data_IF_113630580114
#
_entry.id   IF_113630580114
#
_cell.length_a   1.000
_cell.length_b   1.000
_cell.length_c   1.000
_cell.angle_alpha   90.00
_cell.angle_beta   90.00
_cell.angle_gamma   90.00
#
_symmetry.space_group_name_H-M   'P 1'
#
loop_
_entity.id
_entity.type
_entity.pdbx_description
1 polymer ?
#
# COMPACT_ATOMS: atom_id res chain seq x y z
N UNK A 1 -41.35 -15.64 42.37
CA UNK A 1 -40.95 -14.51 41.42
C UNK A 1 -39.86 -13.89 42.34
N UNK A 2 -38.52 -15.13 41.41
CA UNK A 2 -37.20 -14.46 41.77
C UNK A 2 -36.83 -13.60 40.49
N UNK A 3 -36.33 -12.82 40.92
CA UNK A 3 -35.70 -10.91 40.40
C UNK A 3 -34.24 -11.88 40.50
N UNK A 4 -33.48 -12.48 39.54
CA UNK A 4 -32.15 -12.53 38.77
C UNK A 4 -31.53 -11.05 39.04
N UNK A 5 -30.48 -11.17 39.24
CA UNK A 5 -29.74 -9.77 40.09
C UNK A 5 -28.37 -9.88 38.44
N UNK A 6 -28.74 -8.30 37.97
CA UNK A 6 -28.36 -8.09 36.49
C UNK A 6 -26.82 -8.11 36.74
N UNK A 7 -26.37 -7.76 37.89
CA UNK A 7 -25.00 -7.50 38.13
C UNK A 7 -24.23 -8.72 38.29
N UNK A 8 -24.35 -10.10 38.47
CA UNK A 8 -24.02 -11.17 38.10
C UNK A 8 -24.03 -11.87 36.77
N UNK A 9 -24.63 -11.22 36.24
CA UNK A 9 -24.35 -11.98 34.53
C UNK A 9 -23.14 -10.79 33.82
N UNK A 10 -22.83 -9.64 33.92
CA UNK A 10 -21.41 -8.57 33.56
C UNK A 10 -20.63 -9.16 34.06
N UNK A 11 -20.39 -9.70 35.26
CA UNK A 11 -18.84 -10.22 36.41
C UNK A 11 -18.85 -11.41 35.31
N UNK A 12 -19.79 -12.23 35.28
CA UNK A 12 -19.51 -13.65 33.87
C UNK A 12 -18.99 -13.46 32.39
N UNK A 13 -19.86 -12.37 32.24
CA UNK A 13 -19.49 -12.00 30.67
C UNK A 13 -18.00 -11.20 30.41
N UNK A 14 -17.66 -10.33 31.14
CA UNK A 14 -16.42 -10.00 31.63
C UNK A 14 -15.39 -11.14 31.79
N UNK A 15 -15.47 -11.87 32.64
CA UNK A 15 -14.45 -13.34 32.98
C UNK A 15 -14.39 -14.18 31.65
N UNK A 16 -15.62 -14.38 31.09
CA UNK A 16 -15.19 -14.83 29.74
C UNK A 16 -14.55 -14.78 28.23
N UNK A 17 -14.80 -13.21 28.35
CA UNK A 17 -14.19 -12.46 27.56
C UNK A 17 -12.36 -12.53 28.19
N UNK A 18 -12.20 -12.30 28.71
CA UNK A 18 -10.99 -12.11 29.38
C UNK A 18 -10.30 -13.95 29.29
N UNK A 19 -11.10 -14.72 29.57
CA UNK A 19 -10.38 -15.96 29.62
C UNK A 19 -10.04 -16.42 27.74
N UNK A 20 -11.02 -16.31 27.16
CA UNK A 20 -11.16 -15.99 25.33
C UNK A 20 -9.59 -15.19 24.87
N UNK A 21 -9.55 -13.87 25.70
CA UNK A 21 -8.28 -13.40 25.38
C UNK A 21 -6.85 -13.80 25.63
N UNK A 22 -7.27 -14.62 26.66
CA UNK A 22 -6.29 -15.67 27.29
C UNK A 22 -5.58 -16.83 26.38
N UNK A 23 -6.89 -17.29 25.96
CA UNK A 23 -6.62 -18.51 25.10
C UNK A 23 -6.21 -17.84 23.59
N UNK A 24 -6.93 -17.02 23.02
CA UNK A 24 -6.63 -16.20 21.95
C UNK A 24 -4.34 -15.86 21.83
N UNK A 25 -4.49 -15.26 22.93
CA UNK A 25 -3.09 -15.02 23.43
C UNK A 25 -1.93 -16.33 23.63
N UNK A 26 -2.33 -17.50 24.06
CA UNK A 26 -1.66 -18.52 24.08
C UNK A 26 -1.58 -19.71 22.56
N UNK A 27 -3.04 -19.41 21.94
CA UNK A 27 -3.02 -19.57 20.50
C UNK A 27 -2.42 -19.10 19.22
N UNK A 28 -1.94 -18.00 19.71
CA UNK A 28 -1.28 -16.85 18.79
C UNK A 28 -0.37 -16.01 19.74
N UNK A 29 0.59 -16.93 19.95
CA UNK A 29 2.16 -16.22 20.76
C UNK A 29 2.74 -15.38 19.48
N UNK A 30 2.36 -14.12 18.96
CA UNK A 30 2.89 -13.48 17.84
C UNK A 30 4.31 -12.93 18.18
N UNK A 31 4.93 -12.67 19.44
CA UNK A 31 6.00 -12.49 19.49
C UNK A 31 6.62 -14.04 19.59
N UNK A 32 6.70 -15.13 20.09
CA UNK A 32 7.20 -16.15 19.75
C UNK A 32 7.78 -16.84 18.39
N UNK A 33 6.09 -16.88 17.46
CA UNK A 33 6.17 -17.05 15.90
C UNK A 33 7.43 -16.37 14.98
N UNK A 34 7.06 -14.40 15.80
CA UNK A 34 7.69 -13.77 14.94
C UNK A 34 9.37 -13.86 15.05
N UNK A 35 9.57 -14.22 16.27
CA UNK A 35 11.61 -14.33 16.81
C UNK A 35 11.53 -15.93 16.52
N UNK A 36 10.67 -16.79 16.05
CA UNK A 36 10.74 -18.07 15.13
C UNK A 36 11.41 -18.09 13.71
N UNK A 37 10.26 -17.28 13.38
CA UNK A 37 10.53 -16.61 12.07
C UNK A 37 11.73 -15.67 11.45
N UNK A 38 12.36 -15.00 12.46
CA UNK A 38 13.59 -13.93 12.25
C UNK A 38 14.87 -15.09 12.79
N UNK A 39 14.40 -15.68 13.57
CA UNK A 39 15.78 -16.82 13.87
C UNK A 39 16.15 -17.88 12.38
N UNK A 40 14.60 -18.16 11.72
CA UNK A 40 14.75 -19.00 10.58
C UNK A 40 15.28 -18.02 9.41
N UNK A 41 14.95 -17.18 9.44
CA UNK A 41 15.34 -16.15 8.09
C UNK A 41 16.96 -16.17 8.28
N UNK A 42 17.49 -15.40 9.26
CA UNK A 42 18.74 -15.05 9.97
C UNK A 42 19.73 -16.65 9.70
N UNK A 43 19.30 -17.47 9.63
CA UNK A 43 20.02 -19.02 10.10
C UNK A 43 20.01 -19.40 8.41
N UNK A 44 18.82 -18.75 7.62
CA UNK A 44 19.12 -19.10 6.24
C UNK A 44 19.94 -18.04 5.39
N UNK A 45 20.33 -17.08 6.06
CA UNK A 45 21.80 -16.00 5.54
C UNK A 45 22.81 -15.92 6.19
N UNK A 46 22.75 -16.53 7.26
CA UNK A 46 24.58 -17.36 7.98
C UNK A 46 24.42 -18.30 6.66
N UNK A 47 23.69 -19.02 6.63
CA UNK A 47 24.20 -20.68 6.08
C UNK A 47 25.00 -19.84 4.27
N UNK A 48 23.81 -18.83 3.92
CA UNK A 48 24.28 -18.59 2.70
C UNK A 48 25.53 -17.85 2.43
N UNK A 49 25.61 -16.89 3.67
CA UNK A 49 26.64 -16.40 3.23
C UNK A 49 27.97 -17.03 3.49
N UNK A 50 28.24 -18.16 4.88
CA UNK A 50 29.06 -19.14 5.24
C UNK A 50 29.55 -20.38 3.75
N UNK A 51 28.44 -20.43 2.89
CA UNK A 51 28.64 -21.46 1.68
C UNK A 51 29.03 -20.27 0.36
N UNK A 52 28.91 -19.16 0.53
CA UNK A 52 29.52 -18.25 -0.33
C UNK A 52 31.11 -17.73 -0.10
N UNK A 53 31.41 -18.03 0.55
CA UNK A 53 32.60 -18.00 1.14
C UNK A 53 33.42 -18.91 1.18
N UNK A 54 32.95 -20.26 1.27
CA UNK A 54 33.84 -21.19 1.23
C UNK A 54 33.50 -21.64 -0.56
N UNK A 55 33.03 -21.15 -1.31
CA UNK A 55 33.05 -21.42 -2.93
C UNK A 55 33.48 -20.56 -3.72
N UNK A 56 33.31 -19.29 -2.88
CA UNK A 56 34.47 -17.94 -3.31
C UNK A 56 36.39 -18.81 -3.48
N UNK A 57 36.73 -19.12 -2.56
CA UNK A 57 38.40 -19.71 -2.38
C UNK A 57 38.62 -21.07 -3.62
N UNK A 58 37.30 -21.71 -3.86
CA UNK A 58 37.56 -22.49 -4.66
C UNK A 58 37.19 -22.12 -6.62
N UNK A 59 36.24 -21.26 -6.46
CA UNK A 59 36.23 -20.40 -7.72
C UNK A 59 37.41 -19.94 -8.02
N UNK A 60 38.53 -18.86 -7.16
CA UNK A 60 39.74 -18.43 -7.79
C UNK A 60 40.60 -19.44 -8.19
N UNK A 61 40.94 -20.72 -7.98
CA UNK A 61 41.56 -21.55 -8.57
C UNK A 61 40.95 -22.13 -9.43
N UNK A 62 39.64 -22.61 -9.74
CA UNK A 62 39.55 -22.75 -11.47
C UNK A 62 39.55 -22.08 -12.26
N UNK A 63 39.49 -20.41 -12.18
CA UNK A 63 39.11 -19.58 -12.93
C UNK A 63 40.89 -19.06 -13.24
N UNK A 64 42.06 -19.31 -12.90
CA UNK A 64 43.21 -19.26 -13.55
C UNK A 64 43.43 -20.27 -13.92
N UNK A 65 43.14 -21.81 -14.26
CA UNK A 65 42.86 -22.67 -14.83
C UNK A 65 42.41 -22.62 -15.92
N UNK A 66 41.45 -22.19 -16.03
CA UNK A 66 39.81 -22.10 -16.89
C UNK A 66 40.33 -20.75 -17.98
N UNK A 67 41.01 -19.80 -17.79
CA UNK A 67 41.58 -18.64 -18.40
C UNK A 67 42.46 -19.12 -19.19
N UNK A 68 43.63 -20.08 -18.84
CA UNK A 68 44.20 -20.91 -20.04
C UNK A 68 43.87 -21.67 -21.08
N UNK A 69 42.68 -22.59 -20.40
CA UNK A 69 42.10 -23.22 -21.77
C UNK A 69 41.24 -22.55 -22.48
N UNK A 70 40.46 -21.43 -22.29
CA UNK A 70 39.68 -20.55 -22.98
C UNK A 70 40.53 -19.90 -24.13
N UNK A 71 41.43 -19.71 -23.71
CA UNK A 71 42.58 -18.73 -24.86
C UNK A 71 42.70 -19.66 -25.70
N UNK A 72 43.48 -20.80 -25.54
CA UNK A 72 43.48 -21.83 -26.36
C UNK A 72 42.55 -22.47 -27.72
N UNK A 73 41.39 -22.20 -26.95
CA UNK A 73 39.94 -22.81 -27.95
C UNK A 73 39.42 -21.38 -28.59
N UNK A 74 40.02 -20.15 -28.44
CA UNK A 74 39.12 -19.17 -28.88
C UNK A 74 39.47 -18.76 -30.44
N UNK A 75 40.10 -19.40 -31.14
CA UNK A 75 41.06 -19.13 -32.12
C UNK A 75 39.94 -19.97 -33.48
N UNK A 76 39.24 -20.53 -33.42
CA UNK A 76 38.37 -21.58 -34.07
C UNK A 76 36.63 -21.72 -33.98
N UNK A 77 36.07 -20.46 -34.03
CA UNK A 77 34.59 -20.48 -34.64
C UNK A 77 33.99 -19.52 -34.98
N UNK A 78 34.03 -19.33 -36.18
CA UNK A 78 33.34 -17.84 -36.46
C UNK A 78 31.87 -18.01 -36.63
N UNK A 79 30.81 -17.72 -36.31
CA UNK A 79 29.44 -17.62 -36.39
C UNK A 79 28.17 -18.90 -35.38
N UNK A 80 28.10 -18.59 -34.69
CA UNK A 80 26.94 -18.73 -34.10
C UNK A 80 26.07 -17.45 -33.91
N UNK A 81 25.42 -17.14 -34.18
CA UNK A 81 24.39 -16.03 -34.26
C UNK A 81 24.09 -16.55 -32.16
N UNK A 82 24.37 -15.18 -31.48
CA UNK A 82 24.09 -15.33 -30.03
C UNK A 82 22.68 -14.86 -29.88
N UNK A 83 21.99 -15.82 -29.76
CA UNK A 83 20.99 -15.55 -29.46
C UNK A 83 21.04 -14.91 -27.88
N UNK A 84 21.14 -14.09 -27.87
CA UNK A 84 20.65 -12.93 -26.68
C UNK A 84 19.49 -13.62 -25.98
N UNK A 85 19.30 -14.50 -24.80
CA UNK A 85 18.67 -14.69 -23.78
C UNK A 85 18.32 -13.42 -23.38
N UNK A 86 17.09 -13.12 -23.53
CA UNK A 86 16.62 -12.01 -23.22
C UNK A 86 16.93 -11.62 -21.96
N UNK A 87 17.65 -11.25 -20.77
CA UNK A 87 17.59 -11.35 -19.62
C UNK A 87 15.88 -10.92 -18.91
N UNK A 88 14.83 -11.65 -18.46
CA UNK A 88 13.71 -10.91 -18.66
C UNK A 88 14.29 -10.68 -17.04
N UNK A 89 14.06 -9.03 -17.17
CA UNK A 89 13.97 -8.55 -16.16
C UNK A 89 12.75 -8.27 -15.40
N UNK A 90 12.50 -9.21 -14.37
CA UNK A 90 10.98 -8.53 -13.45
C UNK A 90 10.76 -7.42 -13.28
N UNK A 91 9.78 -6.59 -13.22
CA UNK A 91 9.19 -5.17 -12.85
C UNK A 91 9.80 -5.05 -11.47
N UNK A 92 10.62 -3.65 -11.13
CA UNK A 92 11.29 -3.49 -9.93
C UNK A 92 9.84 -3.57 -9.12
N UNK A 93 9.98 -3.47 -7.90
CA UNK A 93 9.20 -2.90 -6.71
C UNK A 93 9.09 -1.49 -6.55
N UNK A 94 7.77 -0.76 -6.06
CA UNK A 94 7.90 0.03 -6.53
C UNK A 94 8.31 0.94 -5.10
N UNK A 95 8.74 2.03 -5.51
CA UNK A 95 9.07 3.26 -4.75
C UNK A 95 8.69 4.57 -4.64
N UNK A 96 9.42 5.28 -3.77
CA UNK A 96 8.81 6.44 -3.49
C UNK A 96 9.08 7.30 -5.42
N UNK A 97 8.02 7.79 -5.64
CA UNK A 97 7.41 8.09 -6.78
C UNK A 97 6.72 9.52 -7.12
N UNK A 98 6.62 10.43 -6.96
CA UNK A 98 5.82 11.23 -7.23
C UNK A 98 5.89 12.45 -7.87
N UNK A 99 5.08 13.20 -8.57
CA UNK A 99 4.94 14.38 -9.46
C UNK A 99 3.99 15.11 -8.80
N UNK A 100 4.61 16.56 -8.28
CA UNK A 100 3.67 17.65 -7.46
C UNK A 100 4.10 18.91 -8.88
N UNK A 101 2.73 19.09 -8.99
CA UNK A 101 1.89 19.85 -9.99
C UNK A 101 1.85 21.21 -9.18
N UNK A 102 2.12 22.09 -9.73
CA UNK A 102 2.25 23.62 -8.79
C UNK A 102 0.85 24.25 -9.26
N UNK A 103 0.35 25.46 -8.77
CA UNK A 103 -0.76 25.83 -9.07
C UNK A 103 -0.37 26.84 -10.26
N UNK A 104 0.79 27.50 -10.69
CA UNK A 104 0.94 27.76 -11.95
C UNK A 104 1.28 27.06 -13.44
N UNK A 105 1.30 25.38 -12.90
CA UNK A 105 1.09 24.45 -13.52
C UNK A 105 3.15 24.22 -13.56
N UNK A 106 3.93 24.21 -12.87
CA UNK A 106 4.94 23.64 -13.06
C UNK A 106 5.03 22.28 -12.46
N UNK A 107 5.86 21.70 -12.61
CA UNK A 107 5.42 20.55 -12.83
C UNK A 107 7.04 20.11 -11.92
N UNK A 108 7.20 19.51 -10.80
CA UNK A 108 8.18 18.79 -9.90
C UNK A 108 8.19 17.45 -9.64
N UNK A 109 9.44 17.05 -10.45
CA UNK A 109 9.61 15.52 -10.08
C UNK A 109 10.46 15.07 -8.66
N UNK A 110 9.49 15.11 -7.66
CA UNK A 110 9.63 14.70 -6.29
C UNK A 110 10.71 13.24 -6.29
N UNK A 111 10.88 12.45 -6.68
CA UNK A 111 11.75 11.26 -6.65
C UNK A 111 13.69 12.09 -7.41
N UNK A 112 13.64 13.08 -7.94
CA UNK A 112 14.77 13.65 -8.03
C UNK A 112 15.11 15.23 -7.16
N UNK A 113 14.18 15.62 -7.19
CA UNK A 113 14.13 17.09 -6.77
C UNK A 113 14.11 17.52 -5.18
N UNK A 114 15.24 17.22 -4.39
CA UNK A 114 15.36 17.30 -3.21
C UNK A 114 15.31 18.83 -2.74
N UNK A 115 15.08 19.04 -1.01
CA UNK A 115 15.29 20.33 -0.59
C UNK A 115 13.96 21.51 -0.34
N UNK A 116 14.34 22.73 -0.84
CA UNK A 116 12.52 23.92 -0.85
C UNK A 116 12.53 23.91 -2.31
N UNK A 117 10.98 23.23 -2.70
CA UNK A 117 10.70 23.69 -3.66
C UNK A 117 10.64 24.77 -4.33
N UNK A 118 9.65 25.22 -3.30
CA UNK A 118 9.03 27.08 -3.50
C UNK A 118 8.58 27.75 -1.68
N UNK A 119 8.46 28.57 -2.28
CA UNK A 119 8.24 29.66 -1.03
C UNK A 119 6.98 30.18 -1.72
N UNK A 120 6.05 30.38 -1.35
CA UNK A 120 5.10 31.04 -2.13
C UNK A 120 3.71 31.14 -0.77
N UNK A 121 3.43 32.26 -1.29
CA UNK A 121 2.58 33.20 -0.11
C UNK A 121 2.65 32.88 1.43
N UNK A 122 3.89 32.57 2.11
CA UNK A 122 4.46 32.48 3.21
C UNK A 122 3.91 30.74 3.41
N UNK A 123 4.00 30.14 2.72
CA UNK A 123 4.13 28.60 2.55
C UNK A 123 5.68 27.66 2.16
N UNK A 124 6.42 27.28 3.10
CA UNK A 124 7.31 26.58 2.23
C UNK A 124 7.48 25.21 2.10
N UNK A 125 7.30 25.02 0.58
CA UNK A 125 7.06 23.64 0.67
C UNK A 125 8.61 22.71 -0.13
N UNK A 126 8.87 21.40 1.06
CA UNK A 126 9.70 21.20 1.39
C UNK A 126 9.65 19.61 0.62
N UNK A 127 10.78 18.79 0.02
CA UNK A 127 10.99 17.28 -0.04
C UNK A 127 12.16 17.56 0.82
N UNK A 128 11.62 16.58 1.91
CA UNK A 128 13.20 16.41 2.37
C UNK A 128 13.97 15.05 1.75
N UNK A 129 15.08 15.00 2.29
CA UNK A 129 15.90 13.83 2.49
C UNK A 129 15.48 12.18 2.28
N UNK A 130 14.05 12.08 3.58
CA UNK A 130 13.76 10.90 3.47
C UNK A 130 12.15 10.52 2.41
N UNK A 131 12.38 12.09 1.49
CA UNK A 131 11.26 11.90 0.30
C UNK A 131 9.80 12.50 0.94
N UNK A 132 9.59 12.64 2.16
CA UNK A 132 8.62 13.27 2.70
C UNK A 132 8.43 14.94 1.99
N UNK A 133 7.35 15.26 1.16
CA UNK A 133 6.80 16.82 0.94
C UNK A 133 6.05 17.00 2.16
N UNK A 134 6.68 18.17 2.53
CA UNK A 134 5.84 19.22 3.59
C UNK A 134 5.60 20.90 3.43
N UNK A 135 4.48 20.78 4.04
CA UNK A 135 4.47 22.49 3.80
C UNK A 135 4.05 22.76 5.35
N UNK A 136 4.67 23.58 5.35
CA UNK A 136 4.78 24.80 6.22
C UNK A 136 4.36 26.52 6.69
N UNK A 137 3.62 26.49 6.96
CA UNK A 137 2.93 27.93 6.90
C UNK A 137 4.17 29.07 7.61
N UNK A 138 4.33 29.91 7.34
CA UNK A 138 5.31 30.80 7.85
C UNK A 138 5.13 32.39 8.57
N UNK A 139 4.63 32.66 8.05
CA UNK A 139 3.78 33.73 8.50
C UNK A 139 1.79 34.15 7.95
N UNK A 140 1.27 34.90 8.59
CA UNK A 140 -0.23 34.95 8.82
C UNK A 140 -0.21 36.16 7.52
N UNK A 141 0.18 35.77 6.19
CA UNK A 141 -0.20 36.73 4.98
C UNK A 141 -1.80 36.33 4.84
N UNK A 142 -2.71 37.49 4.72
CA UNK A 142 -3.63 37.10 3.83
C UNK A 142 -3.96 37.10 2.73
N UNK A 143 -3.31 35.59 1.51
CA UNK A 143 -3.04 35.43 0.56
C UNK A 143 -4.07 34.44 -0.09
N UNK A 144 -4.78 34.02 -0.74
CA UNK A 144 -5.66 33.32 -1.27
C UNK A 144 -4.38 32.02 -1.48
N UNK A 145 -5.16 31.01 -0.68
CA UNK A 145 -4.34 29.82 -0.82
C UNK A 145 -4.37 29.17 -2.38
N UNK A 146 -2.78 28.61 -3.36
CA UNK A 146 -2.57 28.00 -4.32
C UNK A 146 -3.31 26.47 -3.95
N UNK A 147 -3.75 26.11 -5.17
CA UNK A 147 -4.20 24.66 -4.95
C UNK A 147 -3.08 23.77 -5.98
N UNK A 148 -2.39 23.04 -5.30
CA UNK A 148 -1.29 21.84 -5.96
C UNK A 148 -1.73 20.66 -5.91
N UNK A 149 -1.49 19.82 -6.84
CA UNK A 149 -1.74 18.59 -7.27
C UNK A 149 -0.69 17.28 -7.33
N UNK A 150 -0.33 16.54 -6.37
CA UNK A 150 0.51 15.59 -6.19
C UNK A 150 -0.28 14.18 -6.62
N UNK A 151 0.14 13.51 -8.20
CA UNK A 151 0.29 12.69 -8.63
C UNK A 151 1.22 11.47 -8.34
N UNK A 152 1.21 10.35 -7.61
CA UNK A 152 1.52 9.25 -7.75
C UNK A 152 1.42 8.09 -9.42
N UNK A 153 2.56 7.77 -9.57
CA UNK A 153 2.10 6.70 -10.56
C UNK A 153 1.95 5.17 -10.04
N UNK A 154 1.61 4.44 -11.44
CA UNK A 154 1.93 3.45 -11.09
C UNK A 154 3.43 2.79 -10.65
N UNK A 155 3.39 1.96 -9.62
CA UNK A 155 4.82 1.56 -9.14
C UNK A 155 5.38 2.82 -7.90
N UNK A 156 4.32 3.90 -7.91
CA UNK A 156 4.32 4.55 -6.76
C UNK A 156 4.10 4.95 -5.45
N UNK A 157 4.35 5.18 -4.25
CA UNK A 157 4.13 5.76 -3.09
C UNK A 157 4.42 7.21 -2.70
N UNK A 158 3.95 7.53 -1.80
CA UNK A 158 4.55 8.80 -1.36
C UNK A 158 3.99 9.64 -0.16
N UNK A 159 4.38 9.94 0.38
CA UNK A 159 4.02 10.67 1.84
C UNK A 159 4.25 11.99 2.15
N UNK A 160 2.92 13.00 2.14
CA UNK A 160 3.27 14.37 2.72
C UNK A 160 2.54 14.51 4.28
N UNK A 161 3.05 16.41 4.42
CA UNK A 161 2.18 16.61 5.42
C UNK A 161 1.63 17.92 5.22
N UNK A 162 0.38 17.98 5.37
CA UNK A 162 -0.28 19.58 4.90
C UNK A 162 0.29 20.49 5.96
N UNK A 163 -0.24 21.77 5.58
CA UNK A 163 -0.15 22.86 6.44
C UNK A 163 -0.67 22.70 8.00
N UNK A 164 -1.54 21.88 8.26
CA UNK A 164 -2.69 21.67 9.20
C UNK A 164 -1.90 20.48 9.73
N UNK A 165 -0.88 20.01 9.85
CA UNK A 165 -0.08 18.84 10.34
C UNK A 165 -0.87 17.92 9.90
N UNK A 166 -1.39 17.53 8.97
CA UNK A 166 -2.24 16.30 8.32
C UNK A 166 -1.33 15.25 7.47
N UNK A 167 -1.32 13.98 8.08
CA UNK A 167 -0.27 13.12 7.42
C UNK A 167 -1.21 12.53 6.24
N UNK A 168 -0.55 12.31 5.56
CA UNK A 168 -1.19 11.34 4.05
C UNK A 168 -0.01 10.70 3.48
N UNK A 169 -0.50 9.62 3.25
CA UNK A 169 0.19 8.30 2.85
C UNK A 169 -0.65 8.34 1.50
N UNK A 170 0.08 8.42 0.15
CA UNK A 170 -0.11 8.27 -1.13
C UNK A 170 -0.02 6.76 -1.22
N UNK A 171 -1.28 5.82 -2.35
CA UNK A 171 -0.67 4.86 -2.74
C UNK A 171 -0.45 4.84 -4.31
N UNK A 172 -0.16 3.97 -4.72
CA UNK A 172 -0.09 3.77 -6.61
C UNK A 172 -1.10 4.15 -7.61
N UNK A 173 -0.71 4.93 -8.04
CA UNK A 173 -2.00 5.39 -9.18
C UNK A 173 -2.96 6.13 -8.33
N UNK A 174 -2.64 7.11 -7.87
CA UNK A 174 -3.30 8.15 -7.17
C UNK A 174 -2.77 9.53 -7.07
N UNK A 175 -4.08 10.43 -7.22
CA UNK A 175 -3.97 12.04 -7.12
C UNK A 175 -4.98 12.32 -6.09
N UNK A 176 -3.94 13.42 -5.48
CA UNK A 176 -4.49 14.48 -4.81
C UNK A 176 -4.29 15.85 -4.90
N UNK A 177 -5.54 16.51 -4.78
CA UNK A 177 -5.33 17.89 -5.00
C UNK A 177 -5.86 18.62 -3.65
N UNK A 178 -5.22 19.37 -3.33
CA UNK A 178 -4.91 20.22 -1.99
C UNK A 178 -4.79 21.61 -1.72
N UNK A 179 -4.83 22.51 -1.13
CA UNK A 179 -4.44 23.91 -0.92
C UNK A 179 -3.53 24.09 -0.21
N UNK A 180 -2.52 24.96 -0.16
CA UNK A 180 -1.28 25.27 0.67
C UNK A 180 -1.05 25.50 1.79
N UNK A 181 -2.04 25.84 1.98
CA UNK A 181 -2.90 26.51 3.57
C UNK A 181 -4.21 26.13 3.64
N UNK A 182 -4.79 25.94 4.61
CA UNK A 182 -6.12 25.74 5.09
C UNK A 182 -6.56 27.27 5.53
N UNK A 183 -7.72 27.95 4.63
CA UNK A 183 -8.06 29.46 4.89
C UNK A 183 -9.62 29.25 5.22
N UNK A 184 -10.51 29.57 6.36
CA UNK A 184 -12.24 29.74 6.31
C UNK A 184 -12.41 27.82 6.86
N UNK A 185 -13.49 28.28 7.06
CA UNK A 185 -14.06 27.38 8.28
C UNK A 185 -14.05 25.93 7.84
N UNK A 186 -13.54 25.17 6.95
CA UNK A 186 -13.67 23.84 6.41
C UNK A 186 -11.57 23.62 5.85
N UNK A 187 -11.67 22.60 6.15
CA UNK A 187 -10.63 21.64 5.57
C UNK A 187 -10.49 21.11 4.48
N UNK A 188 -10.40 21.43 3.12
CA UNK A 188 -11.07 20.81 2.26
C UNK A 188 -9.79 19.92 1.04
N UNK A 189 -9.76 18.66 0.23
CA UNK A 189 -9.21 17.92 -0.82
C UNK A 189 -9.97 16.98 -1.36
N UNK A 190 -9.56 16.53 -2.65
CA UNK A 190 -9.81 15.82 -3.28
C UNK A 190 -9.10 14.51 -3.98
N UNK A 191 -9.51 13.57 -3.58
CA UNK A 191 -8.92 11.97 -3.86
C UNK A 191 -9.35 11.80 -4.85
N UNK A 192 -8.55 11.32 -5.35
CA UNK A 192 -8.65 9.83 -6.52
C UNK A 192 -7.72 8.69 -6.55
N UNK A 193 -7.94 7.53 -5.91
CA UNK A 193 -6.93 6.13 -6.27
C UNK A 193 -7.13 6.13 -4.36
N UNK A 194 -6.51 5.82 -3.88
CA UNK A 194 -6.09 5.71 -2.44
C UNK A 194 -4.71 6.63 -1.48
N UNK A 195 -5.54 6.70 -0.42
CA UNK A 195 -4.95 7.29 0.64
C UNK A 195 -5.29 7.28 1.96
N UNK A 196 -4.08 6.66 2.70
CA UNK A 196 -3.84 7.16 4.20
C UNK A 196 -4.04 8.04 4.73
N UNK A 197 -5.19 8.42 5.81
CA UNK A 197 -5.03 10.03 6.02
C UNK A 197 -5.13 9.60 7.57
N UNK A 198 -3.60 10.54 8.55
CA UNK A 198 -3.96 10.70 9.83
C UNK A 198 -4.03 12.58 10.08
N UNK A 199 -5.91 12.66 9.93
CA UNK A 199 -6.12 14.02 10.37
C UNK A 199 -5.85 14.58 11.22
N UNK A 200 -5.00 15.75 11.23
CA UNK A 200 -4.82 17.12 12.35
C UNK A 200 -6.10 17.13 13.23
N UNK A 201 -6.00 17.30 14.75
CA UNK A 201 -7.41 17.32 15.33
C UNK A 201 -7.61 18.37 15.69
N UNK A 202 -9.20 19.02 14.90
CA UNK A 202 -9.34 20.28 14.79
C UNK A 202 -11.06 19.81 15.02
N UNK A 203 -11.74 20.11 16.44
CA UNK A 203 -12.78 20.20 16.20
C UNK A 203 -14.02 21.70 15.27
N UNK A 204 -13.13 22.44 15.20
CA UNK A 204 -13.53 23.86 15.01
C UNK A 204 -13.69 24.26 12.93
N UNK A 205 -12.79 22.93 12.51
CA UNK A 205 -12.62 23.38 10.98
C UNK A 205 -12.48 22.04 10.23
N UNK A 206 -13.60 21.31 10.55
CA UNK A 206 -13.52 20.05 9.69
C UNK A 206 -12.81 19.41 8.45
N UNK A 207 -12.37 18.29 8.45
CA UNK A 207 -11.58 18.03 7.38
C UNK A 207 -12.16 17.46 6.35
N UNK A 208 -12.55 17.08 5.19
CA UNK A 208 -13.29 17.11 4.12
C UNK A 208 -12.46 16.42 2.68
N UNK A 209 -12.81 15.36 3.08
CA UNK A 209 -11.68 14.54 1.48
C UNK A 209 -13.21 14.03 0.73
N UNK A 210 -12.82 15.05 -0.31
CA UNK A 210 -13.80 15.00 -1.65
C UNK A 210 -13.61 13.75 -2.71
N UNK A 211 -14.12 12.65 -3.31
CA UNK A 211 -13.69 11.92 -3.86
C UNK A 211 -15.07 12.06 -5.18
N UNK A 212 -14.78 11.47 -6.50
CA UNK A 212 -15.65 11.50 -7.69
C UNK A 212 -16.94 10.94 -7.23
N UNK A 213 -17.55 10.42 -5.91
CA UNK A 213 -18.30 9.42 -5.50
C UNK A 213 -19.02 9.97 -4.18
N UNK A 214 -18.34 10.64 -3.45
CA UNK A 214 -18.57 10.67 -2.06
C UNK A 214 -17.76 11.91 -1.62
N UNK A 215 -18.15 12.14 0.00
CA UNK A 215 -17.02 12.66 0.68
C UNK A 215 -17.30 12.32 2.22
N UNK A 216 -15.97 12.38 2.83
CA UNK A 216 -15.96 11.77 3.97
C UNK A 216 -15.58 13.01 5.40
N UNK A 217 -15.91 13.27 6.06
CA UNK A 217 -16.12 14.36 7.26
C UNK A 217 -15.51 13.94 8.47
N UNK A 218 -14.27 14.74 8.69
CA UNK A 218 -13.87 14.29 10.20
C UNK A 218 -13.42 15.45 10.77
N UNK A 219 -12.95 15.22 11.93
CA UNK A 219 -12.49 16.48 13.23
C UNK A 219 -11.75 15.95 14.03
N UNK A 220 -10.41 14.68 13.40
CA UNK A 220 -9.32 14.05 13.90
C UNK A 220 -9.47 12.92 14.16
N UNK A 221 -8.75 12.08 13.00
CA UNK A 221 -8.96 10.54 12.76
C UNK A 221 -8.17 10.15 12.35
N UNK A 222 -8.03 8.78 12.11
CA UNK A 222 -6.94 7.98 11.35
C UNK A 222 -8.20 6.91 10.30
N UNK A 223 -8.24 7.34 8.87
CA UNK A 223 -8.66 6.59 7.87
C UNK A 223 -8.45 6.17 6.86
N UNK A 224 -8.82 4.69 5.74
CA UNK A 224 -8.37 4.78 4.45
C UNK A 224 -9.18 4.60 3.34
N UNK A 225 -9.00 5.52 2.68
CA UNK A 225 -9.81 5.99 1.23
C UNK A 225 -9.42 4.88 -0.15
N UNK A 226 -10.11 4.20 -0.40
CA UNK A 226 -9.87 3.82 -1.52
C UNK A 226 -10.75 3.84 -2.92
N UNK A 227 -10.68 4.43 -3.73
CA UNK A 227 -11.56 5.29 -4.75
C UNK A 227 -11.19 5.14 -6.11
N UNK A 228 -10.38 4.43 -6.22
CA UNK A 228 -10.08 4.02 -7.80
C UNK A 228 -11.04 4.53 -8.53
N UNK A 229 -11.14 4.64 -10.13
CA UNK A 229 -12.11 4.58 -10.85
C UNK A 229 -12.09 3.37 -11.44
N UNK A 230 -13.17 2.90 -11.52
CA UNK A 230 -13.95 1.70 -12.24
C UNK A 230 -14.06 0.39 -11.39
N UNK A 231 -13.55 0.77 -10.05
CA UNK A 231 -13.95 -0.05 -8.73
C UNK A 231 -15.23 0.67 -7.48
N UNK A 232 -14.96 -0.44 -6.87
CA UNK A 232 -15.60 -0.11 -5.74
C UNK A 232 -14.87 0.70 -4.83
N UNK A 233 -15.93 1.56 -4.20
CA UNK A 233 -15.48 2.59 -3.04
C UNK A 233 -15.60 1.96 -1.94
N UNK A 234 -14.21 2.33 -1.35
CA UNK A 234 -13.91 1.58 0.21
C UNK A 234 -13.34 2.76 0.90
N UNK A 235 -14.00 3.35 2.43
CA UNK A 235 -13.69 4.17 3.56
C UNK A 235 -13.98 3.48 4.62
N UNK A 236 -12.59 3.00 4.86
CA UNK A 236 -12.28 2.40 6.65
C UNK A 236 -11.54 2.98 7.29
N UNK A 237 -12.23 3.03 8.89
CA UNK A 237 -12.09 3.86 9.70
C UNK A 237 -11.38 3.16 11.06
N UNK A 238 -10.44 3.45 11.04
CA UNK A 238 -8.87 2.59 11.77
C UNK A 238 -9.34 3.65 13.36
N UNK A 239 -9.37 4.70 13.03
CA UNK A 239 -9.70 5.56 15.20
C UNK A 239 -10.44 6.72 14.76
N UNK A 240 -11.04 7.06 15.75
CA UNK A 240 -11.98 8.47 16.07
C UNK A 240 -13.28 7.89 15.00
N UNK A 241 -13.88 9.21 14.73
CA UNK A 241 -15.03 8.28 13.87
C UNK A 241 -14.97 9.53 13.01
N UNK A 242 -16.30 9.12 11.57
CA UNK A 242 -16.20 9.69 10.33
C UNK A 242 -18.01 9.45 9.80
N UNK A 243 -18.05 10.92 9.00
CA UNK A 243 -19.34 10.73 8.22
C UNK A 243 -19.02 10.49 6.88
N UNK A 244 -19.45 9.76 6.51
CA UNK A 244 -19.56 9.11 5.10
C UNK A 244 -20.75 9.94 4.45
N UNK A 245 -20.78 10.53 3.08
CA UNK A 245 -21.88 10.79 2.63
C UNK A 245 -21.55 10.78 0.71
N UNK A 246 -22.98 9.92 0.23
CA UNK A 246 -23.17 10.66 -1.53
C UNK A 246 -24.03 11.18 -1.65
N UNK A 247 -24.48 11.30 -2.68
CA UNK A 247 -25.56 12.22 -3.31
C UNK A 247 -26.88 12.03 -2.94
N UNK A 248 -26.93 10.54 -2.14
CA UNK A 248 -28.24 9.83 -1.56
C UNK A 248 -28.52 9.97 -0.33
N UNK A 249 -27.24 9.45 0.38
CA UNK A 249 -27.05 8.91 1.91
C UNK A 249 -26.06 9.41 2.40
N UNK A 250 -26.39 9.18 4.01
CA UNK A 250 -24.92 9.81 4.68
C UNK A 250 -24.87 8.21 5.98
N UNK A 251 -23.44 7.80 6.10
CA UNK A 251 -23.41 7.21 7.47
C UNK A 251 -22.28 7.92 8.26
N UNK A 252 -22.50 7.32 9.58
CA UNK A 252 -21.61 7.53 10.32
C UNK A 252 -20.75 5.80 10.79
N UNK A 253 -19.16 6.22 10.58
CA UNK A 253 -19.07 4.92 10.93
C UNK A 253 -17.69 5.03 12.31
N UNK A 254 -17.55 4.15 12.85
CA UNK A 254 -17.21 3.73 14.06
C UNK A 254 -16.25 2.85 13.74
N UNK A 255 -15.01 3.20 15.00
CA UNK A 255 -13.45 1.82 14.62
C UNK A 255 -13.64 0.24 13.86
N UNK A 256 -12.95 0.11 13.29
CA UNK A 256 -13.18 -1.71 12.59
C UNK A 256 -14.65 -1.17 11.48
N UNK A 257 -15.13 -0.44 10.66
CA UNK A 257 -16.40 -0.30 9.85
C UNK A 257 -15.52 0.34 8.65
N UNK A 258 -16.65 -0.10 7.60
CA UNK A 258 -16.20 0.09 6.58
C UNK A 258 -17.41 0.81 5.58
N UNK A 259 -17.41 1.72 4.83
CA UNK A 259 -18.34 1.88 4.04
C UNK A 259 -18.02 1.52 2.55
N UNK A 260 -18.54 1.16 1.82
CA UNK A 260 -18.55 -0.02 0.79
C UNK A 260 -19.18 1.35 -0.29
N UNK A 261 -19.23 1.24 -1.51
CA UNK A 261 -20.37 1.99 -2.36
C UNK A 261 -19.95 1.28 -3.76
N UNK A 262 -21.08 0.76 -4.22
CA UNK A 262 -20.75 -0.22 -5.30
C UNK A 262 -20.37 0.53 -6.57
N UNK A 263 -20.24 -0.58 -8.01
CA UNK A 263 -20.15 1.02 -9.26
C UNK A 263 -21.49 1.75 -9.57
N UNK A 264 -22.42 0.64 -9.55
CA UNK A 264 -24.09 0.77 -10.10
C UNK A 264 -24.54 2.08 -9.25
N UNK A 265 -24.19 2.04 -8.12
CA UNK A 265 -25.30 2.81 -7.66
C UNK A 265 -24.64 3.77 -6.15
N UNK A 266 -25.08 4.79 -5.37
CA UNK A 266 -24.64 5.74 -4.66
C UNK A 266 -25.09 5.29 -3.20
N UNK A 267 -25.55 3.88 -2.84
CA UNK A 267 -26.02 3.69 -1.73
C UNK A 267 -24.78 3.00 -0.70
N UNK A 268 -24.86 3.29 0.80
CA UNK A 268 -23.47 3.02 1.36
C UNK A 268 -24.18 2.01 2.14
N UNK A 269 -23.22 0.94 1.78
CA UNK A 269 -23.46 -0.49 2.82
C UNK A 269 -21.90 -0.62 3.72
N UNK A 270 -22.13 -0.67 5.02
CA UNK A 270 -21.55 -0.98 6.23
C UNK A 270 -21.69 -2.12 6.72
N UNK A 271 -19.76 -2.72 7.06
CA UNK A 271 -19.42 -3.85 7.91
C UNK A 271 -18.42 -3.54 8.19
N UNK A 272 -18.39 -4.77 9.38
CA UNK A 272 -17.85 -4.52 10.43
C UNK A 272 -16.35 -5.41 9.76
N UNK A 273 -15.38 -4.88 9.85
CA UNK A 273 -13.97 -4.81 9.42
C UNK A 273 -12.52 -4.82 10.15
N UNK A 274 -11.50 -5.57 9.80
CA UNK A 274 -10.11 -5.49 11.01
C UNK A 274 -9.73 -4.34 10.21
N UNK A 275 -9.47 -3.02 10.68
CA UNK A 275 -9.31 -2.11 10.00
C UNK A 275 -7.65 -2.48 9.23
N UNK A 276 -7.03 -2.80 9.79
CA UNK A 276 -5.53 -2.87 9.69
C UNK A 276 -5.59 -3.99 8.58
N UNK A 277 -6.56 -4.47 7.78
CA UNK A 277 -6.13 -5.43 6.62
C UNK A 277 -6.08 -4.37 4.89
N UNK A 278 -6.72 -3.07 5.89
CA UNK A 278 -6.46 -1.79 4.42
C UNK A 278 -5.95 -0.57 5.11
N UNK A 279 -4.97 -0.77 6.22
CA UNK A 279 -3.85 0.58 6.08
C UNK A 279 -2.52 -0.34 6.14
N UNK A 280 -2.67 -1.34 6.10
CA UNK A 280 -1.45 -2.11 6.43
C UNK A 280 -0.34 -1.79 5.32
N UNK A 281 -0.57 -1.54 3.57
CA UNK A 281 0.29 -1.25 3.19
C UNK A 281 0.71 0.34 2.90
N UNK A 282 0.64 1.26 4.06
CA UNK A 282 1.11 2.40 4.79
C UNK A 282 2.16 2.15 5.57
N UNK A 283 2.57 1.07 6.09
CA UNK A 283 3.35 0.45 7.21
C UNK A 283 4.04 -0.42 5.84
N UNK A 284 4.29 -0.74 4.58
CA UNK A 284 4.76 -1.90 3.92
C UNK A 284 4.46 -3.53 3.67
N UNK A 285 3.00 -3.46 3.82
CA UNK A 285 2.42 -4.90 3.85
C UNK A 285 1.35 -5.05 3.24
N UNK A 286 1.01 -5.89 2.21
CA UNK A 286 -0.36 -6.05 1.70
C UNK A 286 -0.50 -7.12 2.62
N UNK A 287 -2.06 -7.02 3.61
CA UNK A 287 -2.52 -8.24 4.36
C UNK A 287 -3.99 -8.10 3.78
N UNK A 288 -4.28 -9.88 3.64
CA UNK A 288 -5.40 -9.76 2.81
C UNK A 288 -6.18 -11.11 3.10
N UNK A 289 -7.17 -11.32 3.99
CA UNK A 289 -8.23 -11.93 4.09
C UNK A 289 -9.50 -12.14 3.95
N UNK A 290 -9.72 -13.46 3.38
CA UNK A 290 -10.54 -13.38 2.37
C UNK A 290 -11.13 -12.80 1.59
N UNK A 291 -9.97 -12.23 0.49
CA UNK A 291 -9.85 -11.13 -0.62
C UNK A 291 -9.86 -12.03 -1.45
N UNK A 292 -10.66 -11.39 -2.97
CA UNK A 292 -10.77 -12.17 -3.82
C UNK A 292 -9.09 -11.91 -4.81
N UNK A 293 -9.01 -13.32 -5.71
CA UNK A 293 -7.76 -12.78 -6.36
C UNK A 293 -7.56 -11.40 -7.26
N UNK A 294 -9.06 -10.99 -7.66
CA UNK A 294 -8.85 -10.07 -8.87
C UNK A 294 -8.87 -8.58 -7.80
N UNK A 295 -8.83 -8.77 -6.89
CA UNK A 295 -9.00 -7.34 -5.88
C UNK A 295 -7.48 -7.66 -5.41
N UNK A 296 -6.45 -8.58 -4.96
CA UNK A 296 -5.01 -8.69 -4.80
C UNK A 296 -4.50 -8.31 -6.10
N UNK A 297 -4.58 -9.07 -7.74
CA UNK A 297 -4.54 -8.29 -8.85
C UNK A 297 -4.14 -7.61 -8.83
N UNK A 298 -5.04 -6.74 -8.78
CA UNK A 298 -5.36 -4.97 -9.05
C UNK A 298 -4.68 -4.11 -7.90
N UNK A 299 -4.19 -4.90 -6.56
CA UNK A 299 -3.00 -4.26 -6.07
C UNK A 299 -1.62 -4.35 -6.16
N UNK A 300 -1.41 -5.62 -7.09
CA UNK A 300 -0.20 -6.21 -7.26
C UNK A 300 0.20 -5.13 -8.40
N UNK A 301 -0.66 -4.87 -9.72
CA UNK A 301 -0.61 -4.44 -11.01
C UNK A 301 -0.08 -3.17 -10.84
N UNK A 302 -0.52 -2.35 -9.76
CA UNK A 302 -0.59 -1.46 -9.48
C UNK A 302 0.71 -0.70 -8.84
N UNK A 303 1.38 -1.64 -7.65
CA UNK A 303 2.36 -1.52 -7.05
C UNK A 303 3.89 -1.77 -7.44
N UNK A 304 3.39 -2.81 -8.61
CA UNK A 304 5.06 -3.66 -9.38
C UNK A 304 4.80 -3.20 -11.02
N UNK A 305 3.82 -1.80 -11.18
CA UNK A 305 3.32 -1.14 -12.63
C UNK A 305 3.35 -2.57 -13.79
N UNK A 306 2.93 -3.37 -13.24
CA UNK A 306 2.65 -4.88 -14.43
C UNK A 306 1.10 -4.73 -14.88
N UNK A 307 0.48 -5.38 -15.58
CA UNK A 307 -0.54 -5.45 -16.15
C UNK A 307 -0.69 -6.94 -16.62
N UNK A 308 -1.32 -7.30 -15.34
CA UNK A 308 -2.08 -8.84 -15.33
C UNK A 308 -4.15 -9.15 -15.32
N UNK A 309 -3.66 -10.46 -16.31
CA UNK A 309 -4.92 -10.65 -17.26
C UNK A 309 -5.29 -11.76 -16.59
N UNK A 310 -6.73 -12.29 -16.56
CA UNK A 310 -7.09 -13.60 -16.04
C UNK A 310 -7.72 -13.82 -17.78
N UNK A 311 -7.02 -15.77 -18.04
CA UNK A 311 -7.55 -16.19 -18.87
C UNK A 311 -9.04 -16.78 -18.66
N UNK A 312 -8.94 -16.79 -17.34
CA UNK A 312 -10.29 -17.76 -16.84
C UNK A 312 -11.12 -16.56 -15.81
N UNK A 313 -12.39 -16.13 -16.39
CA UNK A 313 -13.20 -15.13 -15.09
C UNK A 313 -13.19 -15.77 -14.10
N UNK A 314 -13.82 -17.05 -13.81
CA UNK A 314 -13.73 -17.63 -12.36
C UNK A 314 -12.73 -17.92 -11.36
N UNK A 315 -11.66 -17.28 -11.77
CA UNK A 315 -10.48 -17.22 -11.00
C UNK A 315 -10.38 -15.95 -10.15
N UNK A 316 -11.21 -15.28 -10.51
CA UNK A 316 -11.46 -13.47 -10.17
C UNK A 316 -11.50 -14.13 -8.82
N UNK A 317 -12.83 -14.67 -8.31
CA UNK A 317 -13.70 -14.69 -7.15
C UNK A 317 -13.17 -15.54 -6.46
N UNK A 318 -11.75 -16.36 -6.40
CA UNK A 318 -10.72 -16.77 -5.93
C UNK A 318 -10.40 -16.40 -4.04
N UNK A 319 -10.76 -16.57 -3.37
CA UNK A 319 -10.70 -16.44 -2.24
C UNK A 319 -9.16 -16.87 -1.33
N UNK A 320 -8.05 -15.44 -0.69
CA UNK A 320 -6.79 -15.64 -0.17
C UNK A 320 -7.10 -15.36 1.17
N UNK A 321 -5.83 -15.62 1.70
CA UNK A 321 -6.09 -15.07 3.30
C UNK A 321 -4.14 -14.92 3.34
N UNK A 322 -3.22 -13.88 3.54
CA UNK A 322 -2.15 -14.16 3.64
C UNK A 322 -1.34 -12.63 3.94
N UNK A 323 0.04 -12.09 3.93
CA UNK A 323 0.81 -10.79 3.84
C UNK A 323 2.10 -11.29 2.50
N UNK A 324 1.92 -10.32 1.89
CA UNK A 324 3.05 -10.21 0.91
C UNK A 324 3.10 -9.01 1.48
N UNK A 325 5.29 -8.94 1.87
CA UNK A 325 5.51 -7.56 1.83
C UNK A 325 5.95 -6.67 0.67
N UNK A 326 5.37 -5.57 0.77
CA UNK A 326 6.18 -4.44 -0.37
C UNK A 326 6.91 -4.88 -0.82
N UNK A 327 8.19 -4.79 -0.18
CA UNK A 327 9.55 -4.88 -0.15
C UNK A 327 10.45 -6.12 -0.89
N UNK A 328 9.26 -7.14 -1.36
CA UNK A 328 9.42 -8.30 -1.93
C UNK A 328 9.52 -8.01 -3.80
N UNK A 329 10.26 -9.19 -4.45
CA UNK A 329 10.28 -9.27 -5.52
C UNK A 329 8.54 -9.76 -6.37
N UNK A 330 8.25 -9.17 -7.57
CA UNK A 330 6.92 -9.72 -7.93
C UNK A 330 6.68 -11.32 -8.32
N UNK A 331 8.13 -11.93 -8.33
CA UNK A 331 8.23 -13.11 -8.40
C UNK A 331 7.62 -13.85 -7.40
N UNK A 332 8.50 -13.26 -5.71
CA UNK A 332 7.99 -13.88 -4.99
C UNK A 332 6.18 -13.85 -4.38
N UNK A 333 6.02 -12.50 -4.72
CA UNK A 333 4.26 -12.42 -4.31
C UNK A 333 3.87 -13.73 -5.45
N UNK A 334 3.65 -13.91 -6.41
CA UNK A 334 3.17 -14.90 -7.72
C UNK A 334 3.79 -16.38 -6.98
N UNK A 335 4.75 -16.55 -6.41
CA UNK A 335 5.11 -17.86 -6.20
C UNK A 335 4.17 -18.46 -5.08
N UNK A 336 4.06 -17.29 -3.66
CA UNK A 336 3.30 -17.68 -2.35
C UNK A 336 1.74 -17.72 -3.12
N UNK A 337 1.41 -16.82 -4.23
CA UNK A 337 0.15 -17.50 -4.38
C UNK A 337 -0.47 -18.51 -5.29
N UNK A 338 0.64 -18.85 -6.37
CA UNK A 338 0.37 -20.19 -7.32
C UNK A 338 0.74 -21.39 -5.82
N UNK A 339 1.27 -21.14 -4.49
CA UNK A 339 1.66 -22.41 -3.88
C UNK A 339 0.70 -22.51 -2.84
N UNK A 340 -0.77 -21.50 -2.55
CA UNK A 340 -1.52 -21.99 -1.64
C UNK A 340 -2.73 -21.84 -2.70
N UNK A 341 -2.71 -22.46 -4.15
CA UNK A 341 -3.77 -22.11 -4.84
C UNK A 341 -3.75 -23.05 -6.22
N UNK A 342 -4.62 -22.96 -6.64
CA UNK A 342 -4.79 -24.16 -7.89
C UNK A 342 -4.82 -22.67 -9.28
N UNK A 343 -3.59 -21.64 -9.42
CA UNK A 343 -3.63 -20.90 -10.35
C UNK A 343 -2.33 -21.16 -10.81
N UNK A 344 -2.19 -20.65 -12.00
CA UNK A 344 -0.28 -20.30 -12.39
C UNK A 344 -0.33 -19.54 -13.44
N UNK A 345 0.67 -18.43 -13.14
CA UNK A 345 1.13 -17.16 -13.52
C UNK A 345 1.90 -17.50 -14.77
N UNK A 346 1.49 -17.05 -16.38
CA UNK A 346 2.86 -17.31 -17.42
C UNK A 346 2.61 -15.62 -17.86
N UNK A 347 3.50 -15.31 -18.39
CA UNK A 347 3.97 -14.36 -18.61
C UNK A 347 4.89 -14.20 -20.37
N UNK A 348 3.95 -13.32 -20.82
CA UNK A 348 4.06 -13.25 -22.39
C UNK A 348 4.11 -11.84 -22.38
N UNK A 349 5.73 -11.19 -23.20
CA UNK A 349 6.47 -10.03 -22.80
C UNK A 349 6.26 -9.27 -21.66
N UNK A 350 5.23 -8.22 -21.78
CA UNK A 350 4.82 -6.92 -20.38
C UNK A 350 4.05 -7.92 -19.45
N UNK A 351 3.51 -8.39 -20.56
CA UNK A 351 2.19 -9.45 -19.64
C UNK A 351 1.84 -9.90 -19.09
N UNK A 352 1.07 -10.40 -17.55
CA UNK A 352 1.03 -11.48 -16.77
C UNK A 352 -0.12 -11.87 -17.41
N UNK A 353 -0.56 -13.24 -17.15
CA UNK A 353 -1.72 -14.04 -17.59
C UNK A 353 -1.51 -15.00 -16.47
N UNK A 354 -2.95 -15.20 -15.59
CA UNK A 354 -3.50 -16.00 -14.58
C UNK A 354 -4.52 -16.67 -15.09
N UNK A 355 -4.04 -18.47 -15.24
CA UNK A 355 -5.02 -19.32 -15.76
C UNK A 355 -4.86 -20.46 -14.53
N UNK A 356 -5.84 -21.98 -15.11
CA UNK A 356 -5.64 -22.87 -13.82
C UNK A 356 -4.62 -23.97 -14.22
N UNK A 357 -4.10 -24.03 -12.77
CA UNK A 357 -2.77 -24.69 -13.06
C UNK A 357 -3.28 -25.77 -13.25
N UNK A 358 -2.98 -26.71 -14.41
CA UNK A 358 -3.46 -27.93 -15.55
C UNK A 358 -1.97 -28.99 -14.51
N UNK A 359 -2.79 -30.08 -14.05
CA UNK A 359 -2.13 -31.08 -13.08
C UNK A 359 -1.42 -32.06 -14.46
#
# INVERSE_FOLDING_TARGET
MNKENPKKNKKSFEYYIAQRKEEFRCQYDHERSWENLQYKLEKRRKRRISLYCVAASAALLFLILGISHIFFLHNNTQNKEAVVAAVISFPETGSRKAILTLENGEKVDLSVRKGTISNVNSTVINNNANQLLTYRKVEEVSSTPQINTLAIPRGGEYQLILSDGTRIWMNAESLLRYPTSFIGEKREVFLEGEAFFEVAKDAKHPFIVHTNRHSVEVLGTSFNISAYPDYKVYTTLAEGRIKVSTAKVSVVLNPDQQAVIELDNDDIVTRDVPAYLFTSWAKGNYEFRNTSLSEIVAQLSRWYNVDIYFKNESLKDKRFAGIIFRDEELNFAIEVIERVSNVHFTREGETIYIEDKHE
#
